data_IF_962158811566
#
_entry.id   IF_962158811566
#
_cell.length_a   1.000
_cell.length_b   1.000
_cell.length_c   1.000
_cell.angle_alpha   90.00
_cell.angle_beta   90.00
_cell.angle_gamma   90.00
#
_symmetry.space_group_name_H-M   'P 1'
#
loop_
_entity.id
_entity.type
_entity.pdbx_description
1 polymer ?
#
# COMPACT_ATOMS: atom_id res chain seq x y z
N UNK A 1 -17.00 -13.70 4.45
CA UNK A 1 -16.56 -12.39 5.64
C UNK A 1 -15.49 -12.92 7.01
N UNK A 2 -14.47 -13.24 6.87
CA UNK A 2 -13.22 -13.76 8.05
C UNK A 2 -13.21 -12.64 9.18
N UNK A 3 -12.92 -13.40 10.34
CA UNK A 3 -12.77 -12.61 12.03
C UNK A 3 -11.28 -12.80 12.12
N UNK A 4 -10.46 -12.06 12.37
CA UNK A 4 -9.03 -12.27 12.62
C UNK A 4 -8.61 -11.51 14.03
N UNK A 5 -8.39 -11.97 14.67
CA UNK A 5 -8.04 -11.68 16.01
C UNK A 5 -6.31 -11.06 15.96
N UNK A 6 -5.78 -10.12 15.98
CA UNK A 6 -4.35 -9.73 16.68
C UNK A 6 -3.70 -10.53 17.83
N UNK A 7 -2.96 -11.01 18.31
CA UNK A 7 -2.87 -11.88 19.29
C UNK A 7 -1.11 -11.05 19.76
N UNK A 8 -0.04 -11.32 20.81
CA UNK A 8 1.36 -11.02 20.88
C UNK A 8 1.50 -9.95 19.65
N UNK A 9 0.70 -8.56 19.95
CA UNK A 9 1.04 -7.66 19.08
C UNK A 9 2.74 -6.91 20.43
N UNK A 10 3.46 -6.84 19.71
CA UNK A 10 4.68 -5.85 20.30
C UNK A 10 4.79 -4.50 20.56
N UNK A 11 4.48 -3.49 21.99
CA UNK A 11 3.87 -2.64 22.03
C UNK A 11 4.29 -1.46 20.84
N UNK A 12 5.71 -1.76 20.39
CA UNK A 12 6.11 -0.64 19.77
C UNK A 12 5.50 -0.36 18.01
N UNK A 13 4.51 -1.74 18.44
CA UNK A 13 3.61 -1.77 17.32
C UNK A 13 2.42 -0.48 17.67
N UNK A 14 1.93 -1.53 18.46
CA UNK A 14 0.66 -0.93 19.34
C UNK A 14 0.99 0.93 19.69
N UNK A 15 2.27 0.96 19.96
CA UNK A 15 2.47 2.93 20.22
C UNK A 15 1.97 3.70 18.88
N UNK A 16 2.66 3.06 17.58
CA UNK A 16 3.09 3.55 15.98
C UNK A 16 1.38 3.28 15.58
N UNK A 17 0.44 2.21 15.85
CA UNK A 17 -0.98 2.56 15.33
C UNK A 17 -1.81 3.53 16.10
N UNK A 18 -1.51 3.86 17.65
CA UNK A 18 -1.65 4.38 18.24
C UNK A 18 -1.72 5.90 17.73
N UNK A 19 -0.51 6.47 18.05
CA UNK A 19 -0.17 7.51 17.44
C UNK A 19 -1.15 7.97 15.71
N UNK A 20 -1.26 7.18 14.44
CA UNK A 20 -1.64 7.18 13.63
C UNK A 20 -2.74 7.19 13.72
N UNK A 21 -3.40 6.35 14.54
CA UNK A 21 -5.27 6.53 15.05
C UNK A 21 -5.91 7.78 15.48
N UNK A 22 -4.73 8.19 16.59
CA UNK A 22 -4.61 9.54 17.06
C UNK A 22 -4.76 10.77 16.17
N UNK A 23 -3.91 11.15 15.19
CA UNK A 23 -3.48 11.75 14.14
C UNK A 23 -5.17 12.11 13.22
N UNK A 24 -5.41 11.07 12.88
CA UNK A 24 -6.42 10.52 11.89
C UNK A 24 -8.03 10.62 12.38
N UNK A 25 -8.27 10.69 14.10
CA UNK A 25 -9.58 10.81 14.48
C UNK A 25 -10.06 9.68 14.36
N UNK A 26 -9.61 8.51 14.58
CA UNK A 26 -10.43 6.86 13.62
C UNK A 26 -9.68 5.89 15.10
N UNK A 27 -10.00 4.96 15.22
CA UNK A 27 -9.67 3.77 15.80
C UNK A 27 -8.58 2.79 15.78
N UNK A 28 -7.91 2.21 16.46
CA UNK A 28 -6.55 1.53 16.43
C UNK A 28 -6.66 0.09 15.41
N UNK A 29 -8.26 -0.63 15.97
CA UNK A 29 -8.47 -1.40 14.75
C UNK A 29 -8.90 -1.10 13.31
N UNK A 30 -9.21 0.33 12.89
CA UNK A 30 -9.65 0.78 11.62
C UNK A 30 -8.41 0.88 11.35
N UNK A 31 -6.74 1.59 11.62
CA UNK A 31 -5.99 1.75 11.03
C UNK A 31 -5.62 0.27 11.06
N UNK A 32 -5.32 -0.85 11.99
CA UNK A 32 -4.72 -2.13 11.44
C UNK A 32 -5.27 -2.98 10.37
N UNK A 33 -6.63 -2.54 10.36
CA UNK A 33 -7.48 -3.30 9.17
C UNK A 33 -7.02 -2.86 7.96
N UNK A 34 -6.88 -1.59 7.87
CA UNK A 34 -6.62 -1.04 6.50
C UNK A 34 -4.89 -0.75 6.16
N UNK A 35 -4.14 -0.89 7.37
CA UNK A 35 -2.95 -1.36 7.22
C UNK A 35 -2.96 -2.69 6.34
N UNK A 36 -3.46 -3.76 6.91
CA UNK A 36 -3.51 -5.21 6.62
C UNK A 36 -4.08 -5.00 4.96
N UNK A 37 -4.84 -5.18 4.97
CA UNK A 37 -5.48 -4.52 3.80
C UNK A 37 -4.77 -4.22 2.83
N UNK A 38 -3.90 -3.22 2.56
CA UNK A 38 -2.78 -2.16 2.35
C UNK A 38 -1.59 -3.50 1.92
N UNK A 39 -1.22 -3.94 2.78
CA UNK A 39 -0.04 -5.07 2.72
C UNK A 39 -0.33 -6.49 2.15
N UNK A 40 -1.51 -6.69 2.18
CA UNK A 40 -1.95 -7.98 1.41
C UNK A 40 -2.04 -7.40 -0.39
N UNK A 41 -2.77 -6.57 -0.27
CA UNK A 41 -2.79 -5.81 -1.90
C UNK A 41 -1.02 -5.71 -2.65
N UNK A 42 -0.36 -5.46 -1.43
CA UNK A 42 1.50 -5.32 -2.22
C UNK A 42 1.87 -6.93 -2.60
N UNK A 43 1.34 -7.93 -1.77
CA UNK A 43 1.53 -8.94 -2.31
C UNK A 43 1.38 -9.70 -3.63
N UNK A 44 -0.26 -9.11 -3.94
CA UNK A 44 -0.46 -9.32 -5.48
C UNK A 44 0.81 -8.30 -6.59
N UNK A 45 0.82 -7.24 -6.15
CA UNK A 45 1.90 -6.65 -6.83
C UNK A 45 2.67 -7.24 -7.83
N UNK A 46 3.82 -8.16 -7.09
CA UNK A 46 4.87 -8.69 -7.38
C UNK A 46 4.44 -9.04 -8.92
N UNK A 47 3.53 -10.23 -8.73
CA UNK A 47 2.75 -10.91 -9.14
C UNK A 47 1.77 -10.66 -10.80
N UNK A 48 1.18 -9.35 -10.42
CA UNK A 48 0.30 -8.50 -11.12
C UNK A 48 1.34 -8.05 -12.06
N UNK A 49 2.57 -7.29 -11.73
CA UNK A 49 3.98 -6.99 -12.38
C UNK A 49 4.64 -7.87 -13.42
N UNK A 50 4.29 -8.98 -13.34
CA UNK A 50 5.35 -10.27 -13.95
C UNK A 50 3.73 -10.46 -15.12
N UNK A 51 2.54 -10.52 -15.04
CA UNK A 51 1.74 -10.70 -15.73
C UNK A 51 1.66 -9.43 -16.78
N UNK A 52 1.61 -8.02 -16.27
CA UNK A 52 1.75 -7.35 -17.46
C UNK A 52 2.07 -7.55 -18.77
N UNK A 53 1.15 -7.46 -20.39
CA UNK A 53 1.88 -7.12 -20.98
C UNK A 53 3.09 -6.40 -21.20
N UNK A 54 4.26 -6.78 -21.85
CA UNK A 54 5.38 -6.07 -22.33
C UNK A 54 5.00 -5.44 -23.88
N UNK A 55 4.70 -3.74 -23.62
CA UNK A 55 4.08 -2.92 -24.63
C UNK A 55 5.24 -2.94 -25.76
N UNK A 56 6.24 -3.01 -25.88
CA UNK A 56 7.43 -2.59 -26.61
C UNK A 56 7.62 -0.73 -26.31
N UNK A 57 7.59 -0.73 -25.29
CA UNK A 57 7.52 1.02 -25.02
C UNK A 57 9.09 1.27 -24.70
N UNK A 58 9.64 2.20 -25.78
CA UNK A 58 11.30 2.45 -25.62
C UNK A 58 10.79 3.73 -23.96
N UNK A 59 12.08 3.30 -23.17
CA UNK A 59 11.77 4.63 -22.07
C UNK A 59 11.91 5.91 -22.37
N UNK A 60 12.78 6.23 -23.60
CA UNK A 60 12.83 7.73 -24.38
C UNK A 60 11.41 7.74 -25.00
N UNK A 61 10.62 7.58 -25.42
CA UNK A 61 9.30 7.30 -25.49
C UNK A 61 8.05 8.50 -24.29
N UNK A 62 8.37 7.46 -22.97
CA UNK A 62 7.86 8.16 -21.77
C UNK A 62 8.43 9.20 -21.37
N UNK A 63 9.91 9.49 -21.28
CA UNK A 63 10.37 10.64 -20.74
C UNK A 63 9.99 11.76 -22.03
N UNK A 64 10.21 11.68 -23.14
CA UNK A 64 9.32 12.84 -24.41
C UNK A 64 7.99 13.02 -23.93
N UNK A 65 7.26 12.33 -23.25
CA UNK A 65 5.46 12.44 -23.21
C UNK A 65 5.61 13.20 -22.13
N UNK A 66 6.19 13.12 -20.49
CA UNK A 66 6.15 13.70 -19.06
C UNK A 66 6.88 15.09 -19.37
N UNK A 67 8.06 15.13 -20.86
CA UNK A 67 8.22 16.66 -20.74
C UNK A 67 7.97 17.25 -21.82
N UNK A 68 6.54 16.67 -22.59
CA UNK A 68 5.71 17.56 -23.52
C UNK A 68 4.54 18.05 -22.44
N UNK A 69 3.99 17.06 -21.48
CA UNK A 69 2.61 17.85 -20.96
C UNK A 69 3.59 18.47 -19.65
N UNK A 70 4.59 18.86 -19.30
CA UNK A 70 5.05 20.02 -18.25
C UNK A 70 5.44 21.08 -18.75
N UNK A 71 5.01 21.25 -20.27
CA UNK A 71 4.86 22.74 -20.74
C UNK A 71 3.58 23.49 -21.34
#
# INVERSE_FOLDING_TARGET
>A
MGELHLQNIPNEVVHRLERIARAEGVTVAAIAIRELDAASRRVDNARLLAELPDLDLPTGAIVDAVWTERR
#
